data_IF_852648413212
#
_entry.id   IF_852648413212
#
_cell.length_a   1.000
_cell.length_b   1.000
_cell.length_c   1.000
_cell.angle_alpha   90.00
_cell.angle_beta   90.00
_cell.angle_gamma   90.00
#
_symmetry.space_group_name_H-M   'P 1'
#
loop_
_entity.id
_entity.type
_entity.pdbx_description
1 polymer ?
#
# COMPACT_ATOMS: atom_id res chain seq x y z
N UNK A 1 14.03 -25.25 6.87
CA UNK A 1 13.60 -24.50 8.12
C UNK A 1 11.94 -23.92 7.72
N UNK A 2 11.47 -25.06 9.17
CA UNK A 2 10.14 -24.45 9.26
C UNK A 2 9.68 -23.23 9.75
N UNK A 3 8.44 -22.41 8.90
CA UNK A 3 8.31 -21.22 9.17
C UNK A 3 7.52 -21.27 10.06
N UNK A 4 7.45 -20.90 11.32
CA UNK A 4 6.44 -20.83 12.37
C UNK A 4 5.89 -19.20 12.00
N UNK A 5 4.58 -19.27 10.67
CA UNK A 5 4.14 -18.63 11.11
C UNK A 5 2.75 -17.91 12.47
N UNK A 6 3.19 -16.89 12.26
CA UNK A 6 2.71 -16.17 13.79
C UNK A 6 1.21 -15.80 13.59
N UNK A 7 -0.24 -16.73 13.87
CA UNK A 7 -1.56 -16.56 13.91
C UNK A 7 -1.40 -15.25 15.01
N UNK A 8 -0.71 -14.18 14.67
CA UNK A 8 -0.79 -12.94 16.10
C UNK A 8 -1.22 -11.66 14.70
N UNK A 9 -2.34 -10.95 15.24
CA UNK A 9 -2.43 -10.11 14.45
C UNK A 9 -3.76 -9.57 14.80
N UNK A 10 -3.95 -8.18 13.72
CA UNK A 10 -5.40 -7.65 13.70
C UNK A 10 -6.58 -8.69 13.06
N UNK A 11 -7.56 -8.94 13.40
CA UNK A 11 -8.47 -9.47 12.71
C UNK A 11 -9.21 -8.76 11.82
N UNK A 12 -9.18 -9.03 10.53
CA UNK A 12 -9.53 -8.35 9.35
C UNK A 12 -10.77 -8.48 8.51
N UNK A 13 -11.78 -9.46 9.02
CA UNK A 13 -13.05 -9.95 8.54
C UNK A 13 -12.99 -11.89 9.16
N UNK A 14 -14.50 -11.78 9.24
CA UNK A 14 -14.66 -13.48 9.46
C UNK A 14 -15.61 -13.35 8.15
N UNK A 15 -15.87 -14.40 7.21
CA UNK A 15 -16.85 -14.59 5.82
C UNK A 15 -17.10 -15.48 6.08
N UNK A 16 -18.57 -16.18 5.26
CA UNK A 16 -19.15 -17.07 5.11
C UNK A 16 -20.20 -16.70 4.54
N UNK A 17 -20.51 -18.17 3.74
CA UNK A 17 -22.13 -17.55 2.63
C UNK A 17 -21.59 -17.96 1.30
N UNK A 18 -22.68 -17.25 0.48
CA UNK A 18 -22.31 -17.41 -1.05
C UNK A 18 -22.27 -15.72 -1.20
N UNK A 19 -21.19 -15.16 -2.03
CA UNK A 19 -21.16 -13.93 -2.76
C UNK A 19 -21.48 -13.91 -3.66
N UNK A 20 -23.22 -13.13 -3.90
CA UNK A 20 -23.74 -12.85 -5.12
C UNK A 20 -23.62 -11.62 -5.25
N UNK A 21 -23.79 -12.08 -6.96
CA UNK A 21 -22.97 -10.53 -8.04
C UNK A 21 -22.29 -9.57 -6.91
N UNK A 22 -21.38 -9.65 -6.05
CA UNK A 22 -20.19 -8.80 -6.08
C UNK A 22 -18.93 -9.30 -5.44
N UNK A 23 -17.28 -8.50 -5.62
CA UNK A 23 -16.61 -8.99 -5.10
C UNK A 23 -16.24 -7.94 -4.02
N UNK A 24 -15.56 -9.43 -3.10
CA UNK A 24 -15.54 -8.69 -1.61
C UNK A 24 -13.69 -7.82 -1.64
N UNK A 25 -13.42 -7.26 -1.11
CA UNK A 25 -12.46 -6.58 -0.95
C UNK A 25 -11.84 -5.59 0.22
N UNK A 26 -10.62 -7.11 0.72
CA UNK A 26 -10.42 -6.32 1.97
C UNK A 26 -8.93 -5.79 1.81
N UNK A 27 -8.64 -4.52 2.62
CA UNK A 27 -7.65 -3.91 2.64
C UNK A 27 -6.71 -4.42 3.37
N UNK A 28 -5.54 -4.90 3.06
CA UNK A 28 -4.27 -5.22 3.95
C UNK A 28 -3.73 -4.00 4.62
N UNK A 29 -3.69 -3.60 5.88
CA UNK A 29 -3.19 -2.59 6.11
C UNK A 29 -1.19 -3.25 6.55
N UNK A 30 -1.26 -4.02 6.80
CA UNK A 30 0.29 -4.87 6.90
C UNK A 30 0.95 -5.19 5.51
N UNK A 31 2.04 -5.65 5.65
CA UNK A 31 3.05 -6.51 4.95
C UNK A 31 2.50 -7.52 4.72
N UNK A 32 2.50 -8.59 5.77
CA UNK A 32 1.34 -9.91 5.84
C UNK A 32 0.36 -10.15 5.76
N UNK A 33 -0.54 -11.12 5.77
CA UNK A 33 -1.75 -11.52 5.72
C UNK A 33 -1.82 -13.14 5.93
N UNK A 34 -2.67 -13.91 7.48
CA UNK A 34 -2.61 -14.76 7.82
C UNK A 34 -4.43 -15.39 7.59
N UNK A 35 -4.55 -15.80 6.41
CA UNK A 35 -5.59 -15.95 5.96
C UNK A 35 -6.33 -18.08 6.74
N UNK A 36 -7.60 -18.11 7.58
CA UNK A 36 -7.64 -19.25 8.16
C UNK A 36 -9.07 -19.73 7.88
N UNK A 37 -9.13 -20.74 7.31
CA UNK A 37 -10.38 -21.64 6.49
C UNK A 37 -10.90 -22.77 7.61
N UNK A 38 -11.94 -22.84 7.94
CA UNK A 38 -12.38 -23.25 8.68
C UNK A 38 -13.66 -24.18 8.68
N UNK A 39 -13.90 -26.05 8.50
CA UNK A 39 -15.05 -26.60 8.32
C UNK A 39 -15.42 -27.71 8.87
N UNK A 40 -16.18 -28.19 8.76
CA UNK A 40 -16.84 -29.33 9.45
C UNK A 40 -17.07 -30.57 8.53
N UNK A 41 -17.93 -31.34 9.30
CA UNK A 41 -18.18 -32.61 8.47
C UNK A 41 -19.84 -32.73 8.33
N UNK A 42 -20.41 -31.47 7.97
CA UNK A 42 -21.70 -31.27 8.41
C UNK A 42 -22.19 -31.32 6.59
N UNK A 43 -22.05 -30.40 6.28
CA UNK A 43 -22.08 -29.55 5.13
C UNK A 43 -21.16 -29.35 3.85
N UNK A 44 -21.12 -29.40 2.47
CA UNK A 44 -20.01 -29.14 2.12
C UNK A 44 -20.60 -28.36 1.01
N UNK A 45 -19.68 -27.43 0.27
CA UNK A 45 -19.65 -26.30 0.04
C UNK A 45 -18.60 -26.32 -1.67
N UNK A 46 -18.72 -25.26 -2.52
CA UNK A 46 -17.98 -25.05 -3.80
C UNK A 46 -16.67 -24.39 -3.10
N UNK A 47 -16.27 -23.94 -1.75
CA UNK A 47 -14.88 -23.38 -1.32
C UNK A 47 -14.82 -21.51 -1.90
N UNK A 48 -13.81 -21.39 -1.82
CA UNK A 48 -13.04 -20.09 -2.40
C UNK A 48 -12.59 -19.75 -3.49
N UNK A 49 -11.80 -18.87 -4.34
CA UNK A 49 -11.28 -18.69 -4.70
C UNK A 49 -10.77 -17.27 -4.27
N UNK A 50 -9.40 -16.84 -4.08
CA UNK A 50 -9.33 -14.98 -4.02
C UNK A 50 -8.13 -14.56 -4.44
N UNK A 51 -7.92 -13.36 -5.22
CA UNK A 51 -6.42 -13.04 -5.93
C UNK A 51 -6.06 -11.82 -4.67
N UNK A 52 -4.54 -12.50 -4.34
CA UNK A 52 -3.96 -11.61 -3.52
C UNK A 52 -3.02 -10.51 -4.39
N UNK A 53 -3.41 -9.30 -4.48
CA UNK A 53 -2.25 -8.17 -5.11
C UNK A 53 -1.69 -7.46 -4.17
N UNK A 54 -0.07 -8.01 -3.99
CA UNK A 54 0.91 -7.35 -3.32
C UNK A 54 1.31 -5.87 -4.42
N UNK A 55 0.35 -4.73 -3.93
CA UNK A 55 1.19 -3.67 -4.19
C UNK A 55 2.97 -3.22 -3.99
N UNK A 56 3.27 -3.84 -5.32
CA UNK A 56 4.90 -3.53 -4.93
C UNK A 56 5.62 -1.83 -4.49
N UNK A 57 6.05 -1.93 -3.18
CA UNK A 57 6.28 -0.21 -3.28
C UNK A 57 7.35 -0.05 -3.69
N UNK A 58 8.00 -0.94 -5.02
CA UNK A 58 9.37 -0.91 -5.16
C UNK A 58 9.21 0.47 -6.08
N UNK A 59 10.34 1.34 -5.08
CA UNK A 59 10.70 2.46 -5.49
C UNK A 59 10.25 3.60 -4.97
N UNK A 60 9.44 3.82 -4.19
CA UNK A 60 8.74 5.04 -3.53
C UNK A 60 8.91 5.06 -1.85
N UNK A 61 9.89 4.20 -1.42
CA UNK A 61 10.32 4.17 -0.02
C UNK A 61 11.84 3.78 -0.41
N UNK A 62 12.51 5.13 -0.50
CA UNK A 62 14.11 5.13 -0.78
C UNK A 62 14.96 6.51 0.37
N UNK A 63 16.16 6.19 0.31
CA UNK A 63 16.77 7.04 1.51
C UNK A 63 17.81 7.43 0.58
N UNK A 64 18.04 8.62 0.73
CA UNK A 64 18.72 9.31 -0.19
C UNK A 64 19.89 9.90 0.80
N UNK A 65 21.61 9.78 0.41
CA UNK A 65 22.33 10.21 0.76
C UNK A 65 23.40 10.94 -0.06
N UNK A 66 23.08 11.02 -0.91
CA UNK A 66 24.12 11.56 -1.93
C UNK A 66 24.04 13.47 -1.74
N UNK A 67 25.00 14.31 -2.27
CA UNK A 67 25.09 15.74 -2.38
C UNK A 67 23.67 16.05 -3.01
N UNK A 68 22.92 15.51 -4.09
CA UNK A 68 22.07 16.07 -5.02
C UNK A 68 21.47 14.55 -5.23
N UNK A 69 20.00 14.81 -5.80
CA UNK A 69 19.49 13.71 -6.27
C UNK A 69 18.29 14.41 -7.18
N UNK A 70 17.42 13.59 -7.86
CA UNK A 70 15.72 13.79 -8.33
C UNK A 70 14.97 12.95 -7.14
N UNK A 71 13.73 13.16 -7.13
CA UNK A 71 12.97 12.30 -6.28
C UNK A 71 11.75 12.42 -7.33
N UNK A 72 11.57 10.90 -7.88
CA UNK A 72 10.13 10.92 -8.42
C UNK A 72 8.89 10.26 -7.80
N UNK A 73 7.81 11.05 -8.15
CA UNK A 73 6.76 10.22 -8.36
C UNK A 73 6.62 8.45 -8.69
N UNK A 74 6.46 7.47 -8.18
CA UNK A 74 6.13 6.92 -9.00
C UNK A 74 5.04 6.55 -9.73
N UNK A 75 6.14 5.67 -11.11
CA UNK A 75 4.83 5.66 -12.95
C UNK A 75 5.43 6.94 -13.20
N UNK A 76 6.06 8.15 -12.75
CA UNK A 76 6.36 9.60 -13.48
C UNK A 76 7.28 9.07 -14.87
N UNK A 77 6.71 9.92 -16.13
CA UNK A 77 5.94 10.59 -15.85
C UNK A 77 4.44 10.39 -16.10
N UNK A 78 4.27 9.17 -15.79
CA UNK A 78 2.55 8.46 -16.27
C UNK A 78 1.95 8.66 -14.59
N UNK A 79 0.42 8.66 -14.71
CA UNK A 79 -0.29 9.08 -13.86
C UNK A 79 -0.07 7.63 -12.84
N UNK A 80 0.12 8.50 -11.15
CA UNK A 80 -0.12 7.62 -10.28
C UNK A 80 -1.61 6.70 -10.27
N UNK A 81 -0.84 5.35 -10.02
CA UNK A 81 -1.68 3.76 -10.48
C UNK A 81 -2.31 3.47 -8.74
N UNK A 82 -2.63 4.36 -7.42
CA UNK A 82 -2.94 4.30 -6.86
C UNK A 82 -2.06 3.65 -5.56
N UNK A 83 -1.15 5.35 -5.51
CA UNK A 83 -0.47 5.00 -4.49
C UNK A 83 -0.74 4.86 -2.82
N UNK A 84 -0.33 4.74 -1.63
CA UNK A 84 -1.10 4.91 -0.81
C UNK A 84 -0.08 5.44 0.53
N UNK A 85 1.22 5.12 0.71
CA UNK A 85 2.08 5.30 1.39
C UNK A 85 3.63 5.60 1.13
N UNK A 86 4.05 7.03 0.63
CA UNK A 86 5.63 7.02 -0.04
C UNK A 86 6.15 7.50 1.02
N UNK A 87 7.67 7.18 1.28
CA UNK A 87 8.92 7.86 2.15
C UNK A 87 9.34 7.87 1.37
N UNK A 88 10.30 9.22 1.34
CA UNK A 88 11.61 9.51 0.86
C UNK A 88 12.41 9.93 2.12
N UNK A 89 13.58 9.22 2.41
CA UNK A 89 14.28 10.30 3.85
C UNK A 89 15.19 10.57 3.25
N UNK A 90 15.84 12.29 3.00
CA UNK A 90 16.93 12.91 2.81
C UNK A 90 18.14 12.82 3.85
N UNK A 91 19.38 12.24 3.78
CA UNK A 91 20.01 12.53 5.10
C UNK A 91 20.77 13.02 4.18
N UNK A 92 21.32 14.40 5.34
CA UNK A 92 22.36 15.62 5.28
C UNK A 92 23.23 15.28 7.01
N UNK A 93 24.90 15.45 6.01
CA UNK A 93 25.86 15.61 7.00
C UNK A 93 25.66 16.83 7.96
N UNK A 94 26.11 16.97 8.95
CA UNK A 94 26.19 17.72 10.35
C UNK A 94 25.89 18.99 10.00
N UNK A 95 25.69 20.16 10.20
CA UNK A 95 26.09 21.47 10.16
C UNK A 95 25.41 21.73 8.19
N UNK A 96 25.02 20.84 7.74
CA UNK A 96 24.32 21.19 6.15
C UNK A 96 22.46 20.94 6.30
N UNK A 97 22.23 22.12 5.22
CA UNK A 97 20.55 21.83 4.90
C UNK A 97 19.94 21.43 3.88
N UNK A 98 19.22 20.46 4.08
CA UNK A 98 18.28 20.32 2.98
C UNK A 98 17.61 21.11 2.17
N UNK A 99 18.05 21.22 0.82
CA UNK A 99 16.73 22.51 0.12
C UNK A 99 16.15 21.74 -0.93
N UNK A 100 14.92 21.59 -1.09
CA UNK A 100 13.91 20.88 -1.79
C UNK A 100 13.20 21.86 -2.85
N UNK A 101 13.29 21.62 -3.88
CA UNK A 101 12.83 22.40 -5.48
C UNK A 101 11.47 21.56 -6.33
N UNK A 102 10.40 22.04 -6.18
CA UNK A 102 9.43 21.02 -7.20
C UNK A 102 9.65 21.58 -8.66
N UNK A 103 10.16 21.18 -9.29
CA UNK A 103 10.13 21.57 -10.77
C UNK A 103 8.52 20.87 -11.31
N UNK A 104 8.10 20.04 -11.25
CA UNK A 104 6.63 19.78 -11.32
C UNK A 104 5.29 19.60 -10.19
N UNK A 105 4.56 20.22 -9.97
CA UNK A 105 3.79 18.97 -8.84
C UNK A 105 2.24 18.89 -9.65
N UNK A 106 1.42 17.84 -10.00
CA UNK A 106 0.37 17.64 -10.40
C UNK A 106 -0.40 16.49 -9.50
N UNK A 107 -1.04 17.13 -8.41
CA UNK A 107 -1.50 15.92 -7.68
C UNK A 107 -3.41 16.25 -7.50
N UNK A 108 -4.02 14.76 -7.48
CA UNK A 108 -5.38 15.12 -7.15
C UNK A 108 -6.02 16.12 -6.49
N UNK A 109 -6.52 17.18 -6.84
CA UNK A 109 -7.86 17.79 -6.06
C UNK A 109 -9.14 17.56 -6.58
N UNK A 110 -9.73 18.45 -4.86
CA UNK A 110 -11.58 18.01 -5.54
C UNK A 110 -11.52 19.77 -5.77
N UNK A 111 -11.78 20.36 -7.22
CA UNK A 111 -12.13 21.23 -7.38
C UNK A 111 -13.04 22.14 -6.55
N UNK A 112 -14.28 21.41 -6.56
CA UNK A 112 -15.54 21.67 -5.75
C UNK A 112 -15.23 22.01 -4.51
N UNK A 113 -15.01 21.31 -3.60
CA UNK A 113 -14.64 21.70 -2.45
C UNK A 113 -13.50 22.18 -1.95
N UNK A 114 -12.11 22.13 -2.92
CA UNK A 114 -10.79 22.69 -2.59
C UNK A 114 -10.23 21.52 -1.45
N UNK A 115 -10.32 20.38 -1.44
CA UNK A 115 -10.38 19.55 -0.32
C UNK A 115 -8.76 18.67 -1.57
N UNK A 116 -8.02 18.55 -0.79
CA UNK A 116 -6.62 17.98 -1.55
C UNK A 116 -7.14 16.13 -1.24
N UNK A 117 -7.00 15.54 -1.83
CA UNK A 117 -7.19 14.33 -2.29
C UNK A 117 -6.04 13.72 -2.03
N UNK A 118 -4.94 13.95 -2.72
CA UNK A 118 -3.12 13.62 -2.81
C UNK A 118 -2.60 14.72 -2.52
N UNK A 119 -1.66 14.09 -1.55
CA UNK A 119 -1.08 15.26 -0.91
C UNK A 119 0.81 15.46 -0.67
N UNK A 120 2.02 16.06 -0.40
CA UNK A 120 3.10 15.68 -0.15
C UNK A 120 3.18 16.92 1.11
N UNK A 121 3.85 16.23 2.20
CA UNK A 121 4.37 16.61 3.94
C UNK A 121 5.44 16.47 4.25
#
# INVERSE_FOLDING_TARGET
MKGYFLEVGELLDILCGTLVNSSRVIKVPAAQVYVKFKSNSAITGKGFYLTAMVNKDEGCKQTFDSPTGVITSPNYPNALSAMRDCHWRILAPEGRRVKLTFQELNLPRDESSGICLSYIQ
#
